data_IF_571348875697
#
_entry.id   IF_571348875697
#
_cell.length_a   1.000
_cell.length_b   1.000
_cell.length_c   1.000
_cell.angle_alpha   90.00
_cell.angle_beta   90.00
_cell.angle_gamma   90.00
#
_symmetry.space_group_name_H-M   'P 1'
#
loop_
_entity.id
_entity.type
_entity.pdbx_description
1 polymer ?
#
# COMPACT_ATOMS: atom_id res chain seq x y z
N UNK A 1 -43.84 -52.72 -10.92
CA UNK A 1 -44.03 -51.93 -10.09
C UNK A 1 -42.59 -51.57 -9.97
N UNK A 2 -42.05 -49.98 -10.17
CA UNK A 2 -41.30 -49.21 -9.56
C UNK A 2 -40.03 -49.57 -8.84
N UNK A 3 -38.90 -49.03 -8.96
CA UNK A 3 -38.42 -47.42 -9.85
C UNK A 3 -36.59 -48.12 -9.73
N UNK A 4 -36.41 -47.10 -10.20
CA UNK A 4 -35.07 -46.36 -10.63
C UNK A 4 -34.12 -45.71 -9.63
N UNK A 5 -33.61 -45.52 -9.26
CA UNK A 5 -32.00 -44.61 -8.76
C UNK A 5 -30.05 -45.19 -8.83
N UNK A 6 -30.33 -44.82 -9.96
CA UNK A 6 -28.42 -44.49 -9.94
C UNK A 6 -28.56 -43.03 -9.43
N UNK A 7 -27.78 -43.14 -8.01
CA UNK A 7 -27.55 -41.37 -7.63
C UNK A 7 -25.88 -41.48 -7.87
N UNK A 8 -25.36 -40.99 -9.05
CA UNK A 8 -24.15 -40.32 -9.21
C UNK A 8 -24.32 -39.12 -8.82
N UNK A 9 -24.28 -38.53 -7.61
CA UNK A 9 -23.67 -37.31 -7.43
C UNK A 9 -22.65 -36.88 -8.36
N UNK A 10 -22.75 -36.15 -9.64
CA UNK A 10 -21.80 -35.47 -9.88
C UNK A 10 -21.46 -34.20 -9.96
N UNK A 11 -20.53 -33.27 -9.42
CA UNK A 11 -19.92 -32.20 -9.26
C UNK A 11 -20.88 -31.55 -10.50
N UNK A 12 -22.05 -30.57 -9.80
CA UNK A 12 -22.22 -29.14 -10.56
C UNK A 12 -21.52 -28.84 -11.69
N UNK A 13 -21.60 -28.41 -12.77
CA UNK A 13 -20.93 -27.21 -13.30
C UNK A 13 -20.37 -26.12 -13.09
N UNK A 14 -21.33 -25.88 -12.02
CA UNK A 14 -20.75 -24.68 -11.32
C UNK A 14 -19.69 -25.09 -10.14
N UNK A 15 -19.28 -26.02 -9.76
CA UNK A 15 -18.45 -26.18 -8.71
C UNK A 15 -17.30 -26.58 -9.18
N UNK A 16 -17.02 -27.31 -10.89
CA UNK A 16 -15.85 -27.47 -11.45
C UNK A 16 -15.49 -26.07 -12.04
N UNK A 17 -16.63 -25.25 -12.13
CA UNK A 17 -16.01 -23.90 -13.01
C UNK A 17 -16.07 -22.46 -11.53
N UNK A 18 -16.08 -23.05 -10.27
CA UNK A 18 -15.47 -22.22 -8.99
C UNK A 18 -14.71 -22.66 -8.23
N UNK A 19 -14.10 -24.16 -8.55
CA UNK A 19 -13.21 -24.66 -7.92
C UNK A 19 -11.58 -23.56 -8.01
N UNK A 20 -11.26 -22.93 -9.21
CA UNK A 20 -10.46 -22.01 -8.98
C UNK A 20 -10.45 -21.02 -8.41
N UNK A 21 -11.81 -20.33 -8.16
CA UNK A 21 -12.28 -18.63 -7.83
C UNK A 21 -12.10 -19.29 -6.20
N UNK A 22 -12.96 -20.59 -5.65
CA UNK A 22 -12.67 -20.69 -4.29
C UNK A 22 -11.95 -20.91 -3.45
N UNK A 23 -10.92 -20.95 -4.37
CA UNK A 23 -9.07 -21.42 -4.03
C UNK A 23 -8.68 -19.55 -3.58
N UNK A 24 -9.35 -18.63 -4.78
CA UNK A 24 -8.45 -17.51 -4.68
C UNK A 24 -9.46 -16.77 -3.42
N UNK A 25 -10.63 -16.69 -3.57
CA UNK A 25 -10.82 -16.31 -2.70
C UNK A 25 -11.59 -16.42 -0.88
N UNK A 26 -10.71 -17.60 -0.70
CA UNK A 26 -10.22 -17.70 0.51
C UNK A 26 -8.54 -17.06 1.04
N UNK A 27 -9.13 -16.01 1.27
CA UNK A 27 -7.03 -15.62 1.23
C UNK A 27 -7.58 -13.80 2.19
N UNK A 28 -8.78 -13.37 2.25
CA UNK A 28 -9.26 -12.60 3.32
C UNK A 28 -9.32 -13.05 4.61
N UNK A 29 -8.93 -14.18 5.10
CA UNK A 29 -8.93 -14.40 6.28
C UNK A 29 -7.88 -15.47 6.25
N UNK A 30 -6.84 -15.60 6.26
CA UNK A 30 -5.73 -16.51 7.72
C UNK A 30 -5.39 -15.50 8.88
N UNK A 31 -6.51 -16.03 9.32
CA UNK A 31 -5.88 -15.62 10.55
C UNK A 31 -4.34 -16.37 11.12
N UNK A 32 -3.32 -15.33 11.61
CA UNK A 32 -2.19 -15.83 11.49
C UNK A 32 -1.60 -15.45 12.54
N UNK A 33 -2.49 -16.77 13.55
CA UNK A 33 -1.92 -16.89 14.33
C UNK A 33 -0.13 -17.69 14.60
N UNK A 34 0.39 -16.59 13.97
CA UNK A 34 1.96 -17.31 13.40
C UNK A 34 2.84 -16.12 14.46
N UNK A 35 4.11 -16.69 14.86
CA UNK A 35 4.76 -15.48 15.52
C UNK A 35 5.37 -14.49 15.05
N UNK A 36 5.05 -14.09 13.44
CA UNK A 36 4.91 -12.42 12.47
C UNK A 36 3.87 -11.81 13.29
N UNK A 37 2.94 -11.89 13.95
CA UNK A 37 1.61 -10.97 14.39
C UNK A 37 2.34 -10.78 15.27
N UNK A 38 3.34 -10.75 16.27
CA UNK A 38 4.57 -10.66 17.22
C UNK A 38 5.31 -9.74 16.89
N UNK A 39 6.36 -9.96 15.68
CA UNK A 39 7.06 -9.65 14.86
C UNK A 39 6.51 -7.86 14.28
N UNK A 40 5.24 -8.21 13.85
CA UNK A 40 4.67 -7.15 13.07
C UNK A 40 4.26 -5.92 13.83
N UNK A 41 3.44 -6.45 15.14
CA UNK A 41 3.33 -5.31 15.90
C UNK A 41 4.58 -4.70 16.79
N UNK A 42 5.56 -5.36 17.16
CA UNK A 42 7.03 -4.77 17.36
C UNK A 42 7.16 -3.74 16.32
N UNK A 43 7.10 -4.16 15.09
CA UNK A 43 7.60 -3.45 13.73
C UNK A 43 6.52 -1.90 14.10
N UNK A 44 5.29 -2.21 13.99
CA UNK A 44 4.29 -1.11 13.93
C UNK A 44 4.56 -0.05 15.24
N UNK A 45 5.21 -0.83 17.09
CA UNK A 45 5.24 -0.15 17.72
C UNK A 45 6.74 0.89 17.37
N UNK A 46 7.66 0.14 16.84
CA UNK A 46 9.00 1.38 16.04
C UNK A 46 8.52 2.21 15.73
N UNK A 47 7.67 1.67 14.55
CA UNK A 47 7.49 2.48 13.62
C UNK A 47 6.47 3.80 14.09
N UNK A 48 5.64 3.64 14.99
CA UNK A 48 4.93 4.81 15.87
C UNK A 48 5.88 5.50 16.69
N UNK A 49 6.78 5.53 16.86
CA UNK A 49 7.56 5.82 17.81
C UNK A 49 8.58 6.49 17.15
N UNK A 50 8.95 6.48 15.59
CA UNK A 50 9.33 7.29 14.60
C UNK A 50 11.22 6.21 14.72
N UNK A 51 11.57 4.89 15.25
CA UNK A 51 12.59 4.26 14.89
C UNK A 51 12.76 3.38 13.75
N UNK A 52 12.30 4.42 12.40
CA UNK A 52 12.71 4.17 11.58
C UNK A 52 13.50 2.93 10.92
N UNK A 53 14.77 3.03 11.48
CA UNK A 53 15.40 1.85 10.79
C UNK A 53 15.64 0.42 11.39
N UNK A 54 15.13 0.62 12.96
CA UNK A 54 14.99 -0.58 13.64
C UNK A 54 13.32 -1.14 13.31
N UNK A 55 12.41 -0.25 12.93
CA UNK A 55 11.16 -1.01 12.31
C UNK A 55 11.24 -1.20 11.03
N UNK A 56 12.32 -1.26 10.29
CA UNK A 56 12.52 -1.23 9.06
C UNK A 56 13.37 -2.96 8.80
N UNK A 57 14.10 -2.99 9.68
CA UNK A 57 14.73 -4.21 10.29
C UNK A 57 14.22 -5.10 10.50
N UNK A 58 12.66 -4.98 11.24
CA UNK A 58 11.62 -5.82 11.41
C UNK A 58 11.22 -6.41 10.35
N UNK A 59 10.09 -5.38 9.94
CA UNK A 59 9.82 -5.65 8.50
C UNK A 59 10.32 -6.17 7.23
N UNK A 60 11.44 -6.26 7.45
CA UNK A 60 12.23 -7.19 6.16
C UNK A 60 12.62 -8.64 6.51
N UNK A 61 12.34 -8.93 7.90
CA UNK A 61 12.18 -10.39 8.51
C UNK A 61 10.49 -10.61 8.68
N UNK A 62 9.56 -9.91 8.28
CA UNK A 62 8.42 -10.46 7.76
C UNK A 62 8.25 -9.99 6.58
N UNK A 63 8.85 -9.73 5.20
CA UNK A 63 9.09 -9.71 4.14
C UNK A 63 9.88 -11.08 3.70
N UNK A 64 10.78 -11.44 4.23
CA UNK A 64 11.31 -12.86 4.49
C UNK A 64 11.10 -14.05 5.00
N UNK A 65 9.86 -14.14 5.90
CA UNK A 65 9.22 -15.04 5.87
C UNK A 65 8.15 -15.30 5.57
N UNK A 66 7.74 -14.39 4.89
CA UNK A 66 6.04 -14.10 3.57
C UNK A 66 6.91 -12.77 2.91
N UNK A 67 7.02 -12.90 1.59
CA UNK A 67 7.26 -11.88 0.42
C UNK A 67 6.38 -11.54 -0.03
N UNK A 68 4.97 -12.02 0.36
CA UNK A 68 3.66 -11.53 -0.23
C UNK A 68 2.97 -10.76 0.87
N UNK A 69 4.06 -10.75 2.22
CA UNK A 69 3.59 -9.87 3.27
C UNK A 69 3.21 -8.28 2.97
N UNK A 70 1.93 -7.71 1.92
CA UNK A 70 1.47 -6.32 1.85
C UNK A 70 1.98 -5.55 2.61
N UNK A 71 1.34 -5.72 3.75
CA UNK A 71 1.28 -4.36 4.65
C UNK A 71 2.35 -4.02 4.85
N UNK A 72 3.43 -5.43 5.31
CA UNK A 72 4.91 -4.85 5.90
C UNK A 72 5.62 -4.31 4.82
N UNK A 73 5.29 -4.80 3.62
CA UNK A 73 5.79 -3.68 2.40
C UNK A 73 5.83 -2.37 2.65
N UNK A 74 4.03 -2.12 2.65
CA UNK A 74 3.89 -0.48 2.41
C UNK A 74 4.21 -0.24 3.85
N UNK A 75 4.44 -0.51 5.00
CA UNK A 75 5.23 0.11 5.93
C UNK A 75 6.66 0.25 5.72
N UNK A 76 7.35 -0.71 5.12
CA UNK A 76 8.52 -0.59 4.79
C UNK A 76 8.88 0.87 3.70
N UNK A 77 8.23 0.75 2.42
CA UNK A 77 8.16 2.27 2.05
C UNK A 77 7.91 3.28 3.02
N UNK A 78 6.68 3.77 3.81
CA UNK A 78 7.13 4.64 4.78
C UNK A 78 8.31 4.92 5.28
N UNK A 79 9.01 3.63 5.88
CA UNK A 79 10.27 4.14 6.33
C UNK A 79 11.14 4.70 5.91
N UNK A 80 11.65 4.08 4.45
CA UNK A 80 12.51 4.70 3.76
C UNK A 80 12.24 5.92 3.26
N UNK A 81 10.69 6.31 3.23
CA UNK A 81 10.72 7.84 2.90
C UNK A 81 11.30 8.41 4.16
N UNK A 82 10.91 8.33 5.48
CA UNK A 82 11.73 9.04 6.37
C UNK A 82 13.27 8.88 6.80
N UNK A 83 13.77 7.77 6.31
CA UNK A 83 14.85 7.74 5.99
C UNK A 83 15.72 8.03 4.90
N UNK A 84 15.04 8.73 4.21
CA UNK A 84 15.44 9.84 2.85
C UNK A 84 15.89 8.59 1.84
N UNK A 85 15.74 7.42 1.70
CA UNK A 85 16.14 5.96 0.81
C UNK A 85 15.09 5.94 -0.30
N UNK A 86 15.20 7.07 -0.78
CA UNK A 86 13.57 7.06 -2.62
C UNK A 86 13.58 5.88 -3.38
N UNK A 87 15.03 5.23 -3.77
CA UNK A 87 15.33 4.24 -4.52
C UNK A 87 14.95 3.05 -4.02
N UNK A 88 15.34 2.62 -3.03
CA UNK A 88 14.84 1.20 -2.17
C UNK A 88 13.10 1.46 -1.97
N UNK A 89 12.35 2.97 -1.51
CA UNK A 89 10.80 2.75 -1.85
C UNK A 89 10.23 2.89 -2.69
N UNK A 90 10.81 2.75 -4.35
CA UNK A 90 10.55 3.18 -5.38
C UNK A 90 10.39 1.57 -5.70
N UNK A 91 11.76 0.62 -5.20
CA UNK A 91 11.39 -0.82 -5.36
C UNK A 91 10.32 -1.42 -5.08
N UNK A 92 10.34 -1.25 -3.87
CA UNK A 92 9.16 -2.08 -2.81
C UNK A 92 7.71 -1.52 -3.34
N UNK A 93 7.74 -0.04 -3.86
CA UNK A 93 6.32 0.29 -4.45
C UNK A 93 6.02 -0.12 -6.41
N UNK A 94 7.22 -0.58 -6.45
CA UNK A 94 7.31 -1.19 -8.15
C UNK A 94 6.47 -2.93 -7.69
N UNK A 95 6.92 -3.71 -6.91
CA UNK A 95 6.63 -4.39 -6.29
C UNK A 95 5.03 -4.72 -5.81
N UNK A 96 5.43 -3.59 -4.90
CA UNK A 96 3.37 -3.76 -4.60
C UNK A 96 2.72 -3.59 -5.64
N UNK A 97 2.58 -2.79 -6.74
CA UNK A 97 2.29 -2.32 -8.05
C UNK A 97 1.69 -3.45 -9.09
N UNK A 98 2.86 -4.74 -8.97
CA UNK A 98 2.99 -5.79 -9.57
C UNK A 98 2.01 -6.61 -8.73
N UNK A 99 1.72 -6.57 -7.74
CA UNK A 99 0.17 -7.29 -6.95
C UNK A 99 -0.63 -6.92 -7.35
N UNK A 100 -0.74 -5.81 -7.07
CA UNK A 100 -2.18 -4.81 -7.04
C UNK A 100 -1.63 -3.61 -7.20
N UNK A 101 -2.54 -2.27 -7.99
CA UNK A 101 -2.17 -1.04 -7.96
C UNK A 101 -3.39 -0.66 -7.07
N UNK A 102 -3.51 0.38 -6.06
CA UNK A 102 -4.33 0.97 -5.29
C UNK A 102 -3.91 2.41 -5.14
N UNK A 103 -4.67 3.10 -4.02
CA UNK A 103 -4.58 4.34 -3.91
C UNK A 103 -2.97 4.76 -3.28
N UNK A 104 -2.91 3.47 -2.01
CA UNK A 104 -1.01 3.65 -1.59
C UNK A 104 -0.18 3.42 -2.60
N UNK A 105 -0.06 2.60 -3.63
CA UNK A 105 1.14 2.95 -4.49
C UNK A 105 0.94 4.00 -5.59
N UNK A 106 -0.04 4.83 -5.97
CA UNK A 106 -0.37 6.10 -6.99
C UNK A 106 0.67 7.07 -5.34
N UNK A 107 -0.30 7.34 -4.26
CA UNK A 107 0.23 8.20 -3.39
C UNK A 107 1.90 8.45 -3.14
N UNK A 108 2.33 7.72 -2.89
CA UNK A 108 3.74 7.19 -2.21
C UNK A 108 4.91 7.26 -3.88
N UNK A 109 4.36 6.80 -4.90
CA UNK A 109 4.75 6.75 -6.23
C UNK A 109 4.79 8.17 -6.32
N UNK A 110 4.38 8.95 -6.16
CA UNK A 110 3.86 10.05 -6.41
C UNK A 110 4.82 11.20 -5.64
N UNK A 111 5.34 11.14 -4.04
CA UNK A 111 5.96 11.17 -3.34
C UNK A 111 7.42 10.99 -3.71
N UNK A 112 7.56 9.66 -3.68
CA UNK A 112 9.10 9.26 -4.14
C UNK A 112 9.40 10.18 -5.35
N UNK A 113 8.44 10.27 -6.17
CA UNK A 113 8.84 10.70 -7.86
C UNK A 113 9.36 12.23 -7.48
N UNK A 114 8.46 12.89 -6.57
CA UNK A 114 9.23 14.13 -6.28
C UNK A 114 10.41 14.24 -5.19
N UNK A 115 10.70 13.34 -4.66
CA UNK A 115 11.91 13.47 -3.63
C UNK A 115 13.09 13.33 -4.83
N UNK A 116 12.59 12.21 -5.74
CA UNK A 116 13.86 11.92 -6.77
C UNK A 116 13.83 13.31 -8.16
N UNK A 117 13.11 14.35 -8.02
CA UNK A 117 13.25 15.56 -8.65
C UNK A 117 12.12 15.50 -10.16
N UNK A 118 11.53 13.90 -10.02
CA UNK A 118 10.73 13.76 -11.38
C UNK A 118 9.34 14.56 -11.34
N UNK A 119 9.02 15.59 -11.42
CA UNK A 119 7.60 16.10 -11.15
C UNK A 119 6.69 15.93 -12.19
N UNK A 120 7.21 15.31 -13.31
CA UNK A 120 6.28 14.92 -14.55
C UNK A 120 5.83 13.36 -13.69
N UNK A 121 6.09 12.79 -13.64
CA UNK A 121 6.04 11.79 -12.97
C UNK A 121 5.01 11.95 -11.19
N UNK A 122 5.33 12.63 -10.93
CA UNK A 122 4.48 13.12 -9.72
C UNK A 122 3.43 13.14 -9.69
N UNK A 123 3.14 14.39 -10.59
CA UNK A 123 1.71 14.54 -11.39
C UNK A 123 1.24 13.43 -11.73
N UNK A 124 1.56 12.49 -12.39
CA UNK A 124 0.83 11.57 -13.36
C UNK A 124 0.41 10.18 -11.95
N UNK A 125 1.24 10.41 -11.53
CA UNK A 125 0.84 9.59 -10.17
C UNK A 125 -0.72 9.99 -9.34
N UNK A 126 0.07 11.25 -8.85
CA UNK A 126 -1.00 12.28 -7.90
C UNK A 126 -2.44 12.24 -8.83
N UNK A 127 -2.52 12.31 -10.07
CA UNK A 127 -3.79 12.62 -10.81
C UNK A 127 -4.79 11.03 -10.73
N UNK A 128 -3.84 10.11 -10.50
CA UNK A 128 -4.78 8.66 -10.10
C UNK A 128 -5.13 8.48 -8.98
N UNK A 129 -4.70 9.72 -7.43
CA UNK A 129 -5.11 9.16 -6.11
C UNK A 129 -6.63 9.83 -6.27
N UNK A 130 -7.18 8.98 -6.10
CA UNK A 130 -8.55 9.23 -5.42
C UNK A 130 -9.42 8.54 -4.30
N UNK A 131 -8.44 8.64 -3.11
CA UNK A 131 -9.15 7.98 -1.75
C UNK A 131 -9.98 9.46 -0.80
N UNK A 132 -10.78 9.66 -0.82
CA UNK A 132 -12.05 10.14 -0.63
C UNK A 132 -11.91 10.61 1.42
N UNK A 133 -11.15 9.35 1.76
CA UNK A 133 -11.44 8.76 3.18
C UNK A 133 -10.07 9.84 4.09
N UNK A 134 -8.94 10.04 2.88
CA UNK A 134 -7.92 10.95 3.29
C UNK A 134 -8.13 12.30 2.81
N UNK A 135 -8.60 13.34 3.56
CA UNK A 135 -9.01 14.88 3.05
C UNK A 135 -8.04 15.21 2.53
N UNK A 136 -7.37 15.28 3.85
CA UNK A 136 -5.90 16.44 3.81
C UNK A 136 -4.75 16.20 2.61
N UNK A 137 -4.64 14.77 2.48
CA UNK A 137 -4.08 14.26 1.55
C UNK A 137 -4.06 14.99 -0.18
N UNK A 138 -5.55 14.48 0.02
CA UNK A 138 -6.31 14.79 -1.54
C UNK A 138 -6.12 15.97 -1.99
N UNK A 139 -6.60 16.81 -0.52
CA UNK A 139 -6.53 18.73 -0.67
C UNK A 139 -4.98 19.22 -1.08
N UNK A 140 -4.02 18.34 -0.14
CA UNK A 140 -2.46 18.47 -0.49
C UNK A 140 -1.89 18.10 -1.98
N UNK A 141 -2.52 17.23 -2.23
CA UNK A 141 -2.44 16.60 -4.32
C UNK A 141 -3.04 17.93 -5.14
N UNK A 142 -4.14 18.00 -4.87
CA UNK A 142 -5.16 18.55 -6.00
C UNK A 142 -4.88 20.44 -5.46
N UNK A 143 -3.82 20.95 -4.97
CA UNK A 143 -3.27 22.10 -4.54
C UNK A 143 -2.04 22.18 -5.76
N UNK A 144 -1.27 20.89 -5.61
CA UNK A 144 -0.01 20.78 -6.37
C UNK A 144 -0.12 20.47 -7.97
N UNK A 145 -1.49 19.87 -7.71
CA UNK A 145 -1.73 19.58 -9.12
C UNK A 145 -1.98 20.45 -10.12
N UNK A 146 -2.70 21.98 -9.36
CA UNK A 146 -3.72 22.95 -9.67
C UNK A 146 -2.57 24.07 -10.22
N UNK A 147 -1.33 23.95 -9.03
CA UNK A 147 -0.18 24.94 -9.60
C UNK A 147 0.60 24.46 -10.99
N UNK A 148 0.87 23.32 -11.01
CA UNK A 148 1.07 22.22 -11.87
C UNK A 148 0.39 23.11 -13.29
N UNK A 149 -1.13 22.78 -13.26
CA UNK A 149 -1.18 23.46 -14.56
C UNK A 149 -1.92 24.51 -14.68
N UNK A 150 -1.50 25.48 -13.62
CA UNK A 150 -1.71 26.66 -14.06
C UNK A 150 0.10 27.35 -14.21
N UNK A 151 0.84 26.42 -14.86
CA UNK A 151 2.24 26.68 -15.02
C UNK A 151 2.99 27.07 -13.98
N UNK A 152 2.76 27.20 -12.70
CA UNK A 152 3.62 27.05 -11.78
C UNK A 152 4.46 25.67 -11.59
N UNK A 153 5.28 25.68 -11.78
CA UNK A 153 5.94 24.26 -11.46
C UNK A 153 6.35 24.47 -9.90
N UNK A 154 6.19 23.86 -8.56
CA UNK A 154 6.88 24.27 -7.50
C UNK A 154 7.92 23.01 -7.44
N UNK A 155 9.08 23.33 -6.50
CA UNK A 155 10.04 22.95 -6.53
C UNK A 155 10.14 21.37 -6.22
N UNK A 156 10.14 20.31 -6.57
CA UNK A 156 10.08 19.02 -6.95
C UNK A 156 10.28 18.51 -5.05
N UNK A 157 10.88 19.51 -4.24
CA UNK A 157 10.94 18.75 -2.77
C UNK A 157 10.02 19.35 -2.42
N UNK A 158 9.58 20.63 -2.59
CA UNK A 158 8.73 21.47 -1.91
C UNK A 158 7.04 20.29 -2.02
N UNK A 159 6.75 20.49 -3.18
CA UNK A 159 5.51 19.31 -3.87
C UNK A 159 5.47 18.31 -3.08
N UNK A 160 6.95 17.48 -3.08
CA UNK A 160 6.53 15.95 -2.21
C UNK A 160 6.35 16.09 -0.96
N UNK A 161 7.24 17.72 -0.05
CA UNK A 161 7.18 17.75 1.62
C UNK A 161 5.65 18.19 1.99
N UNK A 162 5.42 18.82 1.04
CA UNK A 162 3.67 19.00 1.24
C UNK A 162 2.52 18.01 1.58
N UNK A 163 3.18 17.52 0.12
CA UNK A 163 1.73 15.94 0.10
C UNK A 163 2.45 15.09 1.40
N UNK A 164 3.57 14.49 1.57
CA UNK A 164 4.20 14.11 2.63
C UNK A 164 3.47 14.54 4.37
N UNK A 165 3.60 15.75 4.50
CA UNK A 165 3.33 16.29 5.21
C UNK A 165 1.68 16.04 5.71
N UNK A 166 1.16 16.37 4.78
CA UNK A 166 -0.46 16.24 4.80
C UNK A 166 -0.85 14.38 5.07
N UNK A 167 0.24 13.60 4.58
CA UNK A 167 -0.14 12.39 5.06
C UNK A 167 0.42 11.95 6.55
N UNK A 168 1.43 12.68 7.04
CA UNK A 168 1.45 12.31 8.76
C UNK A 168 0.31 13.13 9.35
N UNK A 169 -0.10 14.89 8.80
CA UNK A 169 -1.35 15.37 10.11
C UNK A 169 -2.26 14.04 9.41
N UNK A 170 -2.93 13.83 8.46
CA UNK A 170 -4.10 12.73 8.31
C UNK A 170 -3.87 11.40 9.79
N UNK A 171 -2.75 11.10 9.47
CA UNK A 171 -2.18 9.67 9.96
C UNK A 171 -2.71 10.31 11.05
N UNK A 172 -2.35 11.36 12.25
CA UNK A 172 -2.32 11.80 13.64
C UNK A 172 -3.73 12.05 13.93
N UNK A 173 -4.31 12.48 13.19
CA UNK A 173 -6.23 12.84 13.13
C UNK A 173 -6.54 11.77 13.52
N UNK A 174 -6.74 10.45 12.48
CA UNK A 174 -6.76 9.42 12.23
C UNK A 174 -6.70 8.40 14.02
N UNK A 175 -5.61 9.00 14.60
CA UNK A 175 -5.11 8.46 15.55
C UNK A 175 -6.08 8.97 16.96
N UNK A 176 -6.27 10.05 16.56
CA UNK A 176 -6.81 10.65 17.77
C UNK A 176 -5.78 11.39 18.44
N UNK A 177 -4.96 12.16 17.61
CA UNK A 177 -4.05 12.89 18.67
C UNK A 177 -4.00 14.11 18.16
#
# INVERSE_FOLDING_TARGET
MSQNKYHKSGMSRRDVLMAPWQRFRRQDSRDSKTGWDASAREADGLLREGHFQQALAAYRKCVAQDPGHREAQKKMVVCYLWLERYRQARKVLDRLRQDQEDDFVHLYSGVVAAFEGDLTAAFAEWDRYANYDQPLVLRAINLQLALYESGESPDPEEAGRAVFEAIEEQRRRDRGQ
#
